data_IF_063619193946
#
_entry.id   IF_063619193946
#
_cell.length_a   1.000
_cell.length_b   1.000
_cell.length_c   1.000
_cell.angle_alpha   90.00
_cell.angle_beta   90.00
_cell.angle_gamma   90.00
#
_symmetry.space_group_name_H-M   'P 1'
#
loop_
_entity.id
_entity.type
_entity.pdbx_description
1 polymer ?
#
# COMPACT_ATOMS: atom_id res chain seq x y z
N UNK A 1 19.75 -70.02 21.17
CA UNK A 1 20.65 -68.53 21.89
C UNK A 1 21.42 -68.46 20.09
N UNK A 2 21.61 -67.58 19.51
CA UNK A 2 21.31 -66.09 20.12
C UNK A 2 20.69 -65.68 18.59
N UNK A 3 19.62 -64.93 19.26
CA UNK A 3 18.82 -63.75 17.95
C UNK A 3 19.80 -62.65 17.82
N UNK A 4 19.95 -62.09 16.50
CA UNK A 4 20.12 -60.64 16.66
C UNK A 4 19.69 -60.12 15.14
N UNK A 5 19.44 -59.16 15.70
CA UNK A 5 19.39 -57.61 14.40
C UNK A 5 18.82 -58.24 13.45
N UNK A 6 17.77 -57.41 12.39
CA UNK A 6 17.74 -56.42 11.92
C UNK A 6 16.30 -56.43 10.96
N UNK A 7 15.14 -56.43 11.48
CA UNK A 7 13.29 -55.90 11.06
C UNK A 7 12.83 -54.88 11.74
N UNK A 8 13.63 -54.00 11.99
CA UNK A 8 13.05 -52.78 13.36
C UNK A 8 12.98 -51.72 12.78
N UNK A 9 12.97 -51.25 11.77
CA UNK A 9 12.70 -49.96 11.11
C UNK A 9 12.04 -49.51 9.89
N UNK A 10 10.95 -50.17 10.16
CA UNK A 10 9.98 -50.22 8.44
C UNK A 10 8.83 -49.39 9.56
N UNK A 11 8.50 -48.62 10.14
CA UNK A 11 6.95 -48.16 9.98
C UNK A 11 7.24 -46.62 9.90
N UNK A 12 7.35 -46.13 8.77
CA UNK A 12 6.08 -44.99 8.80
C UNK A 12 6.08 -44.18 9.62
N UNK A 13 6.89 -42.82 9.18
CA UNK A 13 6.44 -41.54 9.75
C UNK A 13 6.97 -40.50 8.37
N UNK A 14 6.24 -40.51 7.60
CA UNK A 14 6.08 -39.35 6.62
C UNK A 14 5.65 -37.96 6.81
N UNK A 15 7.04 -37.37 8.13
CA UNK A 15 6.34 -36.12 8.53
C UNK A 15 7.49 -35.42 7.38
N UNK A 16 7.10 -35.54 6.08
CA UNK A 16 7.63 -34.27 5.24
C UNK A 16 6.78 -33.20 5.96
N UNK A 17 6.95 -32.34 7.15
CA UNK A 17 6.50 -31.38 7.21
C UNK A 17 6.58 -30.06 6.44
N UNK A 18 5.61 -29.98 5.59
CA UNK A 18 5.50 -28.48 5.13
C UNK A 18 5.39 -27.39 6.34
N UNK A 19 7.00 -26.95 6.70
CA UNK A 19 7.11 -25.87 6.84
C UNK A 19 6.71 -25.04 5.37
N UNK A 20 5.64 -23.99 5.37
CA UNK A 20 5.41 -23.32 4.31
C UNK A 20 6.26 -22.10 5.06
N UNK A 21 7.82 -22.41 4.62
CA UNK A 21 8.74 -21.48 4.18
C UNK A 21 7.72 -20.08 3.91
N UNK A 22 7.78 -19.46 4.64
CA UNK A 22 7.38 -17.80 4.37
C UNK A 22 7.35 -17.43 2.89
N UNK A 23 6.54 -17.70 1.84
CA UNK A 23 6.40 -17.49 0.51
C UNK A 23 6.34 -16.00 0.29
N UNK A 24 7.78 -15.70 0.74
CA UNK A 24 8.44 -14.21 -0.02
C UNK A 24 8.07 -14.38 -1.34
N UNK A 25 6.58 -13.79 -1.53
CA UNK A 25 6.60 -13.25 -3.10
C UNK A 25 7.58 -12.14 -3.22
N UNK A 26 9.06 -12.82 -3.86
CA UNK A 26 9.93 -12.02 -4.74
C UNK A 26 9.19 -11.37 -6.20
N UNK A 27 8.04 -10.57 -6.02
CA UNK A 27 8.01 -9.42 -6.53
C UNK A 27 8.97 -7.93 -6.10
N UNK A 28 9.00 -6.95 -6.76
CA UNK A 28 9.54 -6.16 -5.71
C UNK A 28 8.53 -5.38 -4.57
N UNK A 29 8.79 -5.48 -3.80
CA UNK A 29 8.47 -5.64 -2.31
C UNK A 29 8.53 -3.84 -2.83
N UNK A 30 7.41 -3.28 -3.70
CA UNK A 30 7.24 -2.04 -3.78
C UNK A 30 7.06 -1.69 -2.13
N UNK A 31 7.93 -0.79 -1.60
CA UNK A 31 7.27 0.05 -0.26
C UNK A 31 6.51 1.00 0.18
N UNK A 32 5.05 0.80 0.68
CA UNK A 32 3.88 1.01 0.49
C UNK A 32 3.95 1.27 2.07
N UNK A 33 3.60 2.57 2.04
CA UNK A 33 3.04 3.27 3.77
C UNK A 33 1.28 2.90 3.91
N UNK A 34 1.21 2.34 4.97
CA UNK A 34 -0.25 2.07 5.38
C UNK A 34 -0.70 3.40 6.52
N UNK A 35 -1.87 4.26 5.79
CA UNK A 35 -2.56 5.31 6.42
C UNK A 35 -2.81 5.00 7.56
N UNK A 36 -2.62 5.44 8.27
CA UNK A 36 -3.08 5.45 9.66
C UNK A 36 -4.04 7.09 10.28
N UNK A 37 -5.30 6.58 11.37
CA UNK A 37 -5.88 8.40 11.36
C UNK A 37 -4.69 8.53 12.33
N UNK A 38 -4.77 10.10 12.33
CA UNK A 38 -3.92 10.97 13.28
C UNK A 38 -2.51 10.45 13.08
N UNK A 39 -2.00 9.98 11.84
CA UNK A 39 -0.74 9.31 11.45
C UNK A 39 -0.43 10.96 10.55
N UNK A 40 0.89 11.55 10.29
CA UNK A 40 1.59 12.47 9.19
C UNK A 40 1.92 11.72 8.43
N UNK A 41 2.26 11.66 7.70
CA UNK A 41 3.44 10.77 6.60
C UNK A 41 4.05 12.20 5.72
N UNK A 42 5.65 12.17 5.71
CA UNK A 42 6.56 13.02 4.84
C UNK A 42 6.85 12.23 4.15
N UNK A 43 6.64 12.51 2.62
CA UNK A 43 7.53 12.83 1.58
C UNK A 43 8.63 14.08 1.09
N UNK A 44 9.82 14.03 0.64
CA UNK A 44 10.90 12.72 0.76
C UNK A 44 12.01 13.34 1.32
N UNK A 45 12.36 13.02 1.99
CA UNK A 45 13.83 13.48 3.14
C UNK A 45 14.67 13.42 2.06
N UNK A 46 15.68 14.48 1.87
CA UNK A 46 16.99 14.23 1.29
C UNK A 46 17.96 12.33 1.21
N UNK A 47 17.86 12.03 0.00
CA UNK A 47 18.02 10.22 -0.11
C UNK A 47 17.05 9.71 -0.03
N UNK A 48 16.00 10.03 -0.18
CA UNK A 48 14.64 8.95 -0.92
C UNK A 48 14.71 9.14 -2.24
N UNK A 49 15.24 8.48 -3.21
CA UNK A 49 14.82 8.31 -4.75
C UNK A 49 13.61 8.75 -5.19
N UNK A 50 13.38 9.87 -5.79
CA UNK A 50 12.37 10.55 -6.91
C UNK A 50 12.10 9.93 -7.86
N UNK A 51 12.74 9.06 -8.16
CA UNK A 51 12.15 8.21 -9.61
C UNK A 51 11.10 6.97 -9.30
N UNK A 52 11.03 6.70 -8.03
CA UNK A 52 9.50 6.16 -8.21
C UNK A 52 8.29 6.66 -7.73
N UNK A 53 7.04 6.15 -7.56
CA UNK A 53 6.23 7.53 -7.47
C UNK A 53 6.25 7.04 -5.69
N UNK A 54 5.55 7.62 -4.59
CA UNK A 54 5.40 7.15 -2.93
C UNK A 54 4.35 6.74 -2.90
N UNK A 55 3.80 5.65 -2.65
CA UNK A 55 2.74 4.59 -2.63
C UNK A 55 1.84 4.70 -0.95
N UNK A 56 0.53 4.72 -1.04
CA UNK A 56 0.00 4.86 0.27
C UNK A 56 -0.94 3.93 -0.06
N UNK A 57 -1.13 3.34 1.17
CA UNK A 57 -2.52 2.09 1.14
C UNK A 57 -3.29 2.79 2.36
N UNK A 58 -4.64 2.26 2.26
CA UNK A 58 -5.72 2.39 2.89
C UNK A 58 -6.64 1.59 2.95
N UNK A 59 -6.75 0.67 3.81
CA UNK A 59 -7.01 -0.71 4.38
C UNK A 59 -8.52 -0.15 4.61
N UNK A 60 -9.38 0.36 4.47
CA UNK A 60 -11.00 0.62 5.02
C UNK A 60 -11.14 0.16 6.16
N UNK A 61 -11.91 0.67 6.88
CA UNK A 61 -12.95 0.35 7.97
C UNK A 61 -13.84 -1.22 7.39
N UNK A 62 -13.84 -2.31 8.59
CA UNK A 62 -14.92 -3.30 8.77
C UNK A 62 -15.95 -2.61 9.12
N UNK A 63 -17.14 -3.36 7.90
CA UNK A 63 -18.46 -2.77 7.21
C UNK A 63 -19.14 -3.08 8.92
N UNK A 64 -18.89 -3.79 10.24
CA UNK A 64 -19.38 -4.17 11.11
C UNK A 64 -19.30 -2.58 12.56
N UNK A 65 -18.84 -1.38 12.32
CA UNK A 65 -18.84 -0.23 12.96
C UNK A 65 -19.54 0.65 12.57
N UNK A 66 -20.31 1.03 13.40
CA UNK A 66 -21.60 2.00 13.60
C UNK A 66 -21.42 3.50 12.81
N UNK A 67 -20.38 3.68 11.54
CA UNK A 67 -20.13 4.92 11.02
C UNK A 67 -20.53 5.28 9.63
N UNK A 68 -21.59 4.98 9.05
CA UNK A 68 -22.23 4.73 7.84
C UNK A 68 -22.15 6.08 6.69
N UNK A 69 -21.21 7.02 7.71
CA UNK A 69 -21.72 8.15 6.77
C UNK A 69 -19.95 9.10 6.94
N UNK A 70 -18.86 8.34 7.49
CA UNK A 70 -17.95 8.96 7.67
C UNK A 70 -17.11 9.36 6.17
N UNK A 71 -17.34 10.33 5.85
CA UNK A 71 -15.98 10.50 4.83
C UNK A 71 -14.66 10.62 4.90
N UNK A 72 -13.94 9.80 4.19
CA UNK A 72 -12.05 9.71 4.60
C UNK A 72 -11.48 10.37 3.34
N UNK A 73 -10.96 11.28 4.06
CA UNK A 73 -10.68 11.54 2.60
C UNK A 73 -8.59 12.02 2.94
N UNK A 74 -7.62 11.88 1.85
CA UNK A 74 -6.53 12.49 2.53
C UNK A 74 -6.03 13.47 1.81
N UNK A 75 -5.64 14.60 2.90
CA UNK A 75 -5.12 16.01 2.54
C UNK A 75 -3.73 15.86 2.50
N UNK A 76 -2.89 16.52 0.92
CA UNK A 76 -1.83 16.63 0.24
C UNK A 76 -1.58 18.36 0.53
N UNK A 77 -0.52 18.63 1.02
CA UNK A 77 0.09 19.83 1.46
C UNK A 77 0.46 20.14 -0.09
N UNK A 78 0.34 19.68 -1.72
CA UNK A 78 0.95 20.55 -2.36
C UNK A 78 -0.48 20.47 -3.36
N UNK A 79 -0.26 21.36 -3.89
CA UNK A 79 -1.18 21.70 -5.13
C UNK A 79 -1.22 20.67 -6.74
N UNK A 80 -2.81 20.56 -6.76
CA UNK A 80 -2.73 18.89 -7.76
C UNK A 80 -2.32 19.03 -8.73
N UNK A 81 -1.84 19.68 -9.26
CA UNK A 81 -0.77 20.70 -10.47
C UNK A 81 0.34 20.21 -10.53
N UNK A 82 1.10 20.17 -9.20
CA UNK A 82 2.24 19.66 -8.70
C UNK A 82 2.73 18.44 -8.70
N UNK A 83 1.78 17.70 -8.80
CA UNK A 83 2.31 16.09 -8.47
C UNK A 83 0.99 15.03 -9.69
N UNK A 84 1.53 14.08 -9.86
CA UNK A 84 0.62 13.38 -10.78
C UNK A 84 -0.15 12.05 -9.46
N UNK A 85 -0.98 11.73 -9.86
CA UNK A 85 -1.75 10.52 -9.01
C UNK A 85 -2.04 9.77 -9.78
N UNK A 86 -1.73 8.08 -8.97
CA UNK A 86 -2.02 6.86 -9.36
C UNK A 86 -2.70 6.13 -8.43
N UNK A 87 -3.92 5.83 -8.83
CA UNK A 87 -4.64 5.10 -7.63
C UNK A 87 -4.93 3.73 -8.36
N UNK A 88 -4.98 3.02 -7.08
CA UNK A 88 -5.00 0.95 -7.42
C UNK A 88 -5.66 0.65 -6.19
N UNK A 89 -6.37 -0.85 -6.66
CA UNK A 89 -7.01 -1.42 -5.40
C UNK A 89 -5.52 -2.02 -4.43
N UNK A 90 -4.55 -2.05 -5.33
CA UNK A 90 -3.30 -2.38 -4.40
C UNK A 90 -2.37 -1.74 -5.12
N UNK A 91 -0.53 -1.94 -4.43
CA UNK A 91 0.28 -1.08 -4.50
C UNK A 91 1.01 -1.76 -6.10
N UNK A 92 0.87 -3.05 -6.35
CA UNK A 92 0.91 -2.88 -7.63
C UNK A 92 0.24 -2.93 -8.79
N UNK A 93 -0.94 -2.83 -8.56
CA UNK A 93 -1.52 -1.55 -9.55
C UNK A 93 -1.21 -0.65 -9.93
N UNK A 94 -0.76 0.20 -8.58
CA UNK A 94 -0.68 1.68 -8.72
C UNK A 94 0.54 2.20 -9.72
N UNK A 95 1.49 0.67 -9.57
CA UNK A 95 2.94 0.72 -9.87
C UNK A 95 2.58 0.60 -11.36
N UNK A 96 1.89 -0.41 -11.45
CA UNK A 96 1.36 -0.83 -13.21
C UNK A 96 0.81 0.67 -13.50
N UNK A 97 0.52 1.30 -13.56
CA UNK A 97 -0.38 2.19 -13.97
C UNK A 97 0.60 3.81 -13.89
N UNK A 98 1.51 3.37 -13.25
CA UNK A 98 3.17 4.34 -12.95
C UNK A 98 3.95 4.09 -14.51
N UNK A 99 3.72 2.77 -14.57
CA UNK A 99 4.63 1.92 -15.75
C UNK A 99 3.54 2.41 -17.29
N UNK A 100 2.42 2.17 -17.31
CA UNK A 100 1.76 2.54 -18.10
C UNK A 100 1.60 4.24 -18.47
N UNK A 101 2.00 5.08 -17.17
CA UNK A 101 2.12 6.26 -17.57
C UNK A 101 0.11 6.75 -17.40
N UNK A 102 -0.35 5.97 -16.89
CA UNK A 102 -2.24 6.07 -16.99
C UNK A 102 -2.25 6.74 -15.52
N UNK A 103 -1.79 8.31 -15.47
CA UNK A 103 -1.88 9.29 -14.29
C UNK A 103 -3.49 9.27 -13.94
N UNK A 104 -3.59 9.00 -12.91
CA UNK A 104 -5.58 9.26 -12.51
C UNK A 104 -5.77 10.63 -12.67
N UNK A 105 -6.04 11.72 -13.07
CA UNK A 105 -6.86 13.01 -13.13
C UNK A 105 -7.69 13.23 -11.94
N UNK A 106 -7.66 13.32 -10.68
CA UNK A 106 -8.19 14.05 -10.16
C UNK A 106 -8.62 15.61 -10.32
N UNK A 107 -9.51 15.71 -11.11
CA UNK A 107 -10.00 17.02 -11.38
C UNK A 107 -10.62 17.94 -9.99
N UNK A 108 -9.98 18.35 -9.35
CA UNK A 108 -10.30 19.25 -7.84
C UNK A 108 -11.24 20.35 -8.49
N UNK A 109 -12.27 20.39 -8.11
CA UNK A 109 -13.71 21.37 -8.62
C UNK A 109 -13.48 22.68 -8.53
N UNK A 110 -12.48 23.01 -7.37
CA UNK A 110 -12.05 24.07 -6.44
C UNK A 110 -11.57 24.98 -7.32
N UNK A 111 -11.28 25.85 -8.22
CA UNK A 111 -10.31 26.86 -9.07
C UNK A 111 -9.63 27.92 -7.79
N UNK A 112 -9.23 27.32 -7.03
CA UNK A 112 -8.86 28.12 -5.35
C UNK A 112 -7.29 27.92 -5.77
N UNK A 113 -6.09 28.75 -5.46
CA UNK A 113 -4.65 28.67 -5.04
C UNK A 113 -4.66 28.06 -3.96
N UNK A 114 -4.95 27.39 -3.27
CA UNK A 114 -5.23 26.19 -2.05
C UNK A 114 -3.64 25.72 -2.20
N UNK A 115 -2.79 25.93 -1.18
CA UNK A 115 -1.42 24.81 -1.07
C UNK A 115 -1.48 23.30 -1.04
N UNK A 116 -2.87 22.96 -0.98
CA UNK A 116 -3.42 21.89 -0.49
C UNK A 116 -4.70 21.25 -1.74
N UNK A 117 -4.10 20.21 -1.59
CA UNK A 117 -5.25 19.02 -2.40
C UNK A 117 -5.89 18.23 -1.58
N UNK A 118 -7.04 17.37 -1.99
CA UNK A 118 -7.51 16.46 -1.23
C UNK A 118 -7.86 16.03 -1.87
N UNK A 119 -8.31 14.35 -1.71
CA UNK A 119 -8.23 13.27 -2.02
C UNK A 119 -9.75 12.30 -1.34
N UNK A 120 -10.41 12.28 -2.30
CA UNK A 120 -11.27 11.73 -1.48
C UNK A 120 -11.15 9.70 -1.70
N UNK A 121 -11.54 9.08 -0.76
CA UNK A 121 -11.43 7.53 -0.42
C UNK A 121 -12.69 6.84 -0.22
N UNK A 122 -13.07 5.95 -0.71
CA UNK A 122 -13.89 4.56 -0.05
C UNK A 122 -13.34 4.44 1.29
N UNK A 123 -14.22 4.67 2.11
CA UNK A 123 -14.17 4.25 3.51
C UNK A 123 -14.07 2.68 4.10
N UNK A 124 -14.85 1.80 2.87
CA UNK A 124 -14.99 0.89 3.13
C UNK A 124 -13.81 0.05 2.34
N UNK A 125 -13.82 0.20 1.88
CA UNK A 125 -12.67 -0.58 0.19
C UNK A 125 -11.34 0.13 0.52
N UNK A 126 -10.55 -1.05 0.24
CA UNK A 126 -9.05 -1.03 0.42
C UNK A 126 -8.60 0.09 -1.11
N UNK A 127 -7.84 1.03 -0.60
CA UNK A 127 -7.52 1.36 -1.65
C UNK A 127 -5.83 2.09 -1.57
N UNK A 128 -4.97 2.10 -2.36
CA UNK A 128 -3.98 2.58 -2.48
C UNK A 128 -3.88 3.63 -3.93
N UNK A 129 -2.95 4.52 -3.52
CA UNK A 129 -2.25 5.46 -4.13
C UNK A 129 -0.93 6.00 -4.06
N UNK A 130 -0.60 6.31 -5.78
CA UNK A 130 0.94 6.36 -5.95
C UNK A 130 1.06 8.11 -6.22
N UNK A 131 1.89 8.81 -5.32
CA UNK A 131 2.07 10.41 -5.84
C UNK A 131 3.93 10.44 -6.30
N UNK A 132 3.85 10.76 -7.61
CA UNK A 132 5.28 11.33 -8.32
C UNK A 132 4.97 12.65 -7.94
N UNK A 133 6.11 13.34 -7.35
CA UNK A 133 6.18 14.81 -7.41
C UNK A 133 7.91 15.57 -7.49
N UNK A 134 8.06 16.62 -7.82
CA UNK A 134 10.01 16.95 -7.07
C UNK A 134 9.95 17.10 -6.22
N UNK A 135 8.29 17.89 -5.60
CA UNK A 135 8.54 18.62 -4.40
C UNK A 135 8.19 17.73 -3.26
N UNK A 136 8.46 18.42 -1.99
CA UNK A 136 8.36 18.03 -0.60
C UNK A 136 6.80 18.10 -0.49
N UNK A 137 6.45 17.25 0.75
CA UNK A 137 4.68 17.38 0.79
C UNK A 137 4.38 16.64 2.03
N UNK A 138 3.52 16.64 2.92
CA UNK A 138 3.43 15.71 3.79
C UNK A 138 1.93 15.42 3.53
N UNK A 139 1.62 14.23 3.94
CA UNK A 139 0.14 13.92 3.98
C UNK A 139 -0.58 13.47 4.83
N UNK A 140 -1.78 13.31 5.10
CA UNK A 140 -2.61 13.44 5.95
C UNK A 140 -3.87 12.62 6.01
N UNK A 141 -4.42 11.38 6.47
CA UNK A 141 -5.86 11.08 6.85
C UNK A 141 -6.89 11.67 7.58
N UNK A 142 -7.86 12.48 7.04
CA UNK A 142 -9.13 12.88 7.54
C UNK A 142 -10.08 12.45 7.30
#
# INVERSE_FOLDING_TARGET
MSSAAAVLFLLLYSFVGCDPQSVQDIGPTTEFQLLQEDEMYYCCASGVSRELPAVYCYEGFPKEIFHTWRAVSVSIDLPAVQYDLYEGVDSREVMGRFEARSSSWHWNTFWNSEQKSYISLDPFNSTCFGIKTLNDYTIKLE
#
